data_IF_888679444931
#
_entry.id   IF_888679444931
#
_cell.length_a   1.000
_cell.length_b   1.000
_cell.length_c   1.000
_cell.angle_alpha   90.00
_cell.angle_beta   90.00
_cell.angle_gamma   90.00
#
_symmetry.space_group_name_H-M   'P 1'
#
loop_
_entity.id
_entity.type
_entity.pdbx_description
1 polymer ?
#
# COMPACT_ATOMS: atom_id res chain seq x y z
N UNK A 1 -27.88 -26.84 -7.12
CA UNK A 1 -28.51 -25.90 -6.35
C UNK A 1 -28.11 -26.45 -4.69
N UNK A 2 -26.78 -25.68 -4.67
CA UNK A 2 -25.77 -25.45 -3.13
C UNK A 2 -25.31 -24.44 -3.40
N UNK A 3 -25.16 -23.25 -3.65
CA UNK A 3 -24.17 -22.03 -4.10
C UNK A 3 -23.92 -22.43 -2.19
N UNK A 4 -22.46 -22.51 -1.75
CA UNK A 4 -22.17 -22.59 -0.53
C UNK A 4 -21.76 -21.39 -0.23
N UNK A 5 -22.61 -20.61 0.39
CA UNK A 5 -22.64 -19.47 1.79
C UNK A 5 -21.16 -19.22 2.09
N UNK A 6 -20.23 -18.75 2.01
CA UNK A 6 -19.37 -18.71 3.01
C UNK A 6 -19.54 -18.76 4.37
N UNK A 7 -19.35 -19.60 5.34
CA UNK A 7 -19.63 -19.89 6.25
C UNK A 7 -19.34 -18.15 7.65
N UNK A 8 -20.81 -17.80 8.19
CA UNK A 8 -20.60 -16.41 8.32
C UNK A 8 -18.98 -16.02 8.85
N UNK A 9 -18.26 -15.05 8.68
CA UNK A 9 -17.46 -14.39 8.68
C UNK A 9 -17.52 -14.37 10.50
N UNK A 10 -16.14 -14.53 10.86
CA UNK A 10 -15.96 -14.06 12.39
C UNK A 10 -16.52 -12.81 12.88
N UNK A 11 -16.69 -12.44 14.15
CA UNK A 11 -17.03 -10.91 14.48
C UNK A 11 -15.98 -9.96 13.93
N UNK A 12 -14.70 -10.50 14.27
CA UNK A 12 -13.44 -9.47 13.89
C UNK A 12 -13.24 -9.62 12.28
N UNK A 13 -13.71 -10.41 11.36
CA UNK A 13 -13.48 -10.27 9.99
C UNK A 13 -14.63 -9.61 9.52
N UNK A 14 -15.74 -9.44 10.12
CA UNK A 14 -16.98 -8.89 9.73
C UNK A 14 -16.11 -7.22 8.54
N UNK A 15 -15.44 -6.55 9.62
CA UNK A 15 -15.14 -5.30 8.91
C UNK A 15 -14.48 -5.77 7.18
N UNK A 16 -13.71 -6.12 7.59
CA UNK A 16 -12.83 -6.89 6.29
C UNK A 16 -13.75 -7.13 4.96
N UNK A 17 -14.11 -7.82 5.15
CA UNK A 17 -15.31 -8.67 4.16
C UNK A 17 -16.17 -7.63 3.17
N UNK A 18 -16.45 -6.76 4.55
CA UNK A 18 -17.46 -4.95 3.71
C UNK A 18 -16.55 -4.38 3.40
N UNK A 19 -15.47 -3.90 3.71
CA UNK A 19 -14.82 -3.33 2.88
C UNK A 19 -14.38 -3.76 1.44
N UNK A 20 -13.75 -5.11 1.12
CA UNK A 20 -13.70 -6.26 0.24
C UNK A 20 -14.78 -6.24 -0.62
N UNK A 21 -15.98 -6.01 -0.01
CA UNK A 21 -17.42 -6.01 -1.18
C UNK A 21 -17.46 -4.45 -1.45
N UNK A 22 -16.99 -3.43 -0.86
CA UNK A 22 -17.75 -2.12 -1.01
C UNK A 22 -16.42 -1.61 -2.07
N UNK A 23 -15.44 -1.98 -1.90
CA UNK A 23 -13.97 -1.63 -3.29
C UNK A 23 -14.15 -2.67 -4.43
N UNK A 24 -14.74 -3.49 -4.59
CA UNK A 24 -14.82 -4.25 -5.70
C UNK A 24 -13.78 -5.55 -5.34
N UNK A 25 -13.35 -5.25 -4.43
CA UNK A 25 -11.76 -6.32 -3.84
C UNK A 25 -11.92 -7.67 -3.62
N UNK A 26 -10.88 -8.58 -3.71
CA UNK A 26 -11.00 -9.96 -3.44
C UNK A 26 -10.79 -10.27 -2.07
N UNK A 27 -10.45 -9.42 -1.07
CA UNK A 27 -10.17 -9.36 -0.04
C UNK A 27 -9.56 -8.21 0.66
N UNK A 28 -9.42 -8.30 1.94
CA UNK A 28 -9.40 -7.02 3.01
C UNK A 28 -8.68 -7.47 4.01
N UNK A 29 -7.64 -6.61 4.36
CA UNK A 29 -7.01 -6.87 5.70
C UNK A 29 -7.04 -5.53 6.50
N UNK A 30 -7.32 -5.61 7.95
CA UNK A 30 -7.86 -4.61 8.90
C UNK A 30 -5.96 -4.64 9.33
N UNK A 31 -5.69 -3.14 9.68
CA UNK A 31 -4.46 -3.10 10.73
C UNK A 31 -4.69 -2.04 11.50
N UNK A 32 -3.85 -2.04 12.62
CA UNK A 32 -4.14 -0.97 13.90
C UNK A 32 -4.47 -0.29 13.58
N UNK A 33 -3.70 0.53 12.37
CA UNK A 33 -3.80 2.03 11.90
C UNK A 33 -3.43 2.21 10.63
N UNK A 34 -3.51 3.38 10.27
CA UNK A 34 -3.46 3.82 8.22
C UNK A 34 -1.96 3.81 8.18
N UNK A 35 -0.95 3.91 9.62
CA UNK A 35 0.29 3.99 8.97
C UNK A 35 0.90 2.46 8.96
N UNK A 36 0.41 1.64 9.86
CA UNK A 36 0.64 0.46 10.11
C UNK A 36 0.39 -0.26 8.32
N UNK A 37 -0.91 -0.20 7.83
CA UNK A 37 -1.42 -0.47 6.58
C UNK A 37 -0.47 0.08 5.29
N UNK A 38 0.13 1.55 5.47
CA UNK A 38 0.85 2.05 4.18
C UNK A 38 2.19 1.51 4.61
N UNK A 39 2.68 1.10 5.53
CA UNK A 39 4.31 0.68 5.66
C UNK A 39 3.98 -1.19 5.49
N UNK A 40 3.20 -1.67 6.20
CA UNK A 40 3.00 -3.59 5.64
C UNK A 40 2.87 -3.54 4.49
N UNK A 41 2.18 -2.75 3.60
CA UNK A 41 2.16 -3.26 2.16
C UNK A 41 3.37 -2.68 1.59
N UNK A 42 4.26 -1.35 1.99
CA UNK A 42 5.33 -1.58 1.39
C UNK A 42 6.37 -2.32 1.87
N UNK A 43 6.39 -3.19 3.14
CA UNK A 43 7.34 -4.18 2.88
C UNK A 43 7.00 -5.77 2.59
N UNK A 44 5.87 -5.79 2.44
CA UNK A 44 5.44 -6.93 1.71
C UNK A 44 5.42 -7.42 0.28
N UNK A 45 5.72 -5.85 -0.79
CA UNK A 45 5.73 -6.25 -1.84
C UNK A 45 7.33 -5.92 -2.18
N UNK A 46 7.89 -5.24 -1.39
CA UNK A 46 8.87 -5.09 -1.80
C UNK A 46 10.56 -6.15 -1.02
N UNK A 47 11.40 -6.08 -1.62
CA UNK A 47 12.91 -7.13 -1.42
C UNK A 47 13.72 -5.58 -1.26
N UNK A 48 14.85 -6.31 -0.71
CA UNK A 48 16.33 -5.69 -0.87
C UNK A 48 16.67 -5.00 -2.12
N UNK A 49 16.94 -3.64 -1.71
CA UNK A 49 17.62 -2.58 -2.82
C UNK A 49 16.27 -2.94 -4.35
N UNK A 50 14.99 -3.21 -3.52
CA UNK A 50 13.88 -2.38 -4.70
C UNK A 50 13.75 -1.08 -4.02
N UNK A 51 13.05 -0.17 -5.23
CA UNK A 51 12.62 1.24 -5.04
C UNK A 51 10.80 1.52 -4.97
N UNK A 52 10.46 2.33 -5.11
CA UNK A 52 9.08 2.63 -4.48
C UNK A 52 9.41 4.34 -5.03
N UNK A 53 8.16 4.72 -5.50
CA UNK A 53 7.99 6.20 -6.12
C UNK A 53 7.02 6.48 -4.71
N UNK A 54 6.51 7.87 -4.28
CA UNK A 54 6.37 8.65 -3.48
C UNK A 54 5.23 10.40 -3.93
N UNK A 55 4.61 10.83 -4.09
CA UNK A 55 4.28 11.43 -3.90
C UNK A 55 4.28 12.52 -2.83
N UNK A 56 4.82 13.56 -2.21
CA UNK A 56 4.65 14.72 -1.39
C UNK A 56 3.40 15.70 -0.96
N UNK A 57 2.14 15.25 -2.12
CA UNK A 57 1.16 15.48 -2.11
C UNK A 57 0.17 14.05 -0.45
N UNK A 58 0.86 13.05 -0.24
CA UNK A 58 0.68 12.62 0.60
C UNK A 58 0.41 12.84 1.57
N UNK A 59 -0.37 12.48 2.65
CA UNK A 59 -1.04 12.81 4.28
C UNK A 59 1.06 12.47 4.83
N UNK A 60 1.41 13.79 5.66
CA UNK A 60 2.62 14.13 6.03
C UNK A 60 3.27 13.20 6.57
N UNK A 61 2.77 12.11 8.01
CA UNK A 61 2.97 11.11 8.62
C UNK A 61 3.66 10.21 7.12
N UNK A 62 2.98 9.83 6.25
CA UNK A 62 3.57 8.85 5.25
C UNK A 62 4.27 9.32 4.50
N UNK A 63 4.78 10.84 4.42
CA UNK A 63 6.23 11.29 3.71
C UNK A 63 7.21 11.35 4.71
N UNK A 64 7.11 11.39 5.87
CA UNK A 64 8.09 10.92 7.11
C UNK A 64 8.35 9.86 7.23
N UNK A 65 7.18 8.49 7.29
CA UNK A 65 7.75 7.27 6.99
C UNK A 65 8.55 6.93 5.73
N UNK A 66 8.12 7.51 5.21
CA UNK A 66 9.19 7.22 3.83
C UNK A 66 10.15 7.71 3.82
N UNK A 67 10.83 8.53 4.28
CA UNK A 67 11.91 8.99 4.55
C UNK A 67 12.97 8.63 5.51
N UNK A 68 12.39 7.89 6.40
CA UNK A 68 13.57 6.65 7.15
C UNK A 68 13.07 4.98 6.27
N UNK A 69 12.22 4.53 5.73
CA UNK A 69 12.00 3.23 5.07
C UNK A 69 13.35 2.95 4.38
N UNK A 70 14.22 3.98 4.18
CA UNK A 70 15.89 3.45 3.53
C UNK A 70 16.46 2.51 4.39
N UNK A 71 16.59 2.49 5.91
CA UNK A 71 17.01 1.99 7.11
C UNK A 71 16.76 0.30 6.94
N UNK A 72 15.16 -0.28 5.80
CA UNK A 72 15.04 -1.54 5.73
C UNK A 72 15.37 -1.52 4.29
N UNK A 73 16.62 -1.11 3.81
CA UNK A 73 17.31 -1.34 2.25
C UNK A 73 15.93 -1.33 1.21
N UNK A 74 15.13 -0.70 1.62
CA UNK A 74 13.95 -0.29 0.48
C UNK A 74 14.51 1.63 -0.04
N UNK A 75 14.50 1.61 -1.11
CA UNK A 75 14.70 2.83 -1.58
C UNK A 75 13.65 3.93 -2.03
N UNK A 76 13.51 4.81 -1.48
CA UNK A 76 12.04 5.93 -2.08
C UNK A 76 12.50 7.01 -2.64
N UNK A 77 11.80 7.62 -4.09
CA UNK A 77 12.23 8.43 -5.03
C UNK A 77 10.42 9.33 -4.72
N UNK A 78 10.98 10.64 -3.60
CA UNK A 78 10.07 11.69 -3.19
C UNK A 78 10.22 12.65 -4.35
N UNK A 79 8.78 12.77 -4.87
CA UNK A 79 8.39 13.19 -5.90
C UNK A 79 6.99 14.14 -5.86
N UNK A 80 7.97 16.19 -6.16
CA UNK A 80 6.70 16.61 -5.39
C UNK A 80 5.69 17.23 -6.96
N UNK A 81 5.09 16.10 -7.19
CA UNK A 81 4.13 16.37 -8.11
C UNK A 81 2.89 14.39 -8.43
N UNK A 82 1.89 15.55 -9.13
CA UNK A 82 0.90 14.70 -9.07
C UNK A 82 0.58 13.96 -10.88
N UNK A 83 1.44 14.92 -11.65
CA UNK A 83 1.37 14.49 -13.36
C UNK A 83 2.25 13.10 -13.26
N UNK A 84 1.45 12.14 -13.88
CA UNK A 84 1.90 10.70 -14.41
C UNK A 84 3.53 10.81 -15.15
N UNK A 85 3.87 12.03 -15.89
CA UNK A 85 5.02 11.93 -16.56
C UNK A 85 6.43 11.72 -15.51
N UNK A 86 5.83 12.92 -14.55
CA UNK A 86 6.92 13.43 -13.50
C UNK A 86 7.43 11.98 -12.52
N UNK A 87 5.67 11.02 -12.34
CA UNK A 87 6.41 9.50 -12.05
C UNK A 87 7.00 8.65 -12.45
N UNK A 88 6.56 8.46 -14.05
CA UNK A 88 6.81 7.92 -14.85
C UNK A 88 8.64 7.86 -14.44
N UNK A 89 9.29 9.22 -15.08
CA UNK A 89 10.28 9.50 -15.15
C UNK A 89 11.44 8.64 -13.75
N UNK A 90 10.58 8.86 -12.88
CA UNK A 90 11.36 8.33 -11.68
C UNK A 90 11.29 6.59 -11.53
N UNK A 91 10.61 5.93 -12.27
CA UNK A 91 10.42 4.54 -12.36
C UNK A 91 11.52 3.75 -12.95
N UNK A 92 11.55 2.77 -12.95
CA UNK A 92 12.74 1.90 -13.27
C UNK A 92 12.44 0.23 -13.18
N UNK A 93 13.20 -0.89 -13.19
CA UNK A 93 12.92 -2.22 -13.37
C UNK A 93 13.07 -2.80 -11.85
N UNK A 94 13.31 -1.94 -10.89
CA UNK A 94 13.40 -2.42 -9.25
C UNK A 94 12.24 -1.50 -8.76
N UNK A 95 11.48 -0.98 -9.56
CA UNK A 95 10.22 0.37 -8.68
C UNK A 95 9.29 -0.82 -8.30
N UNK A 96 8.63 -0.96 -7.34
CA UNK A 96 7.08 -1.83 -6.83
C UNK A 96 6.00 -1.55 -6.81
N UNK A 97 5.93 -0.40 -6.46
CA UNK A 97 4.91 0.20 -6.44
C UNK A 97 5.06 2.46 -6.31
N UNK A 98 3.79 2.67 -6.66
CA UNK A 98 3.54 4.06 -6.95
C UNK A 98 2.88 4.33 -5.53
N UNK A 99 3.17 5.68 -4.51
CA UNK A 99 1.92 5.79 -3.54
C UNK A 99 1.90 7.32 -4.57
N UNK A 100 0.22 7.80 -4.27
CA UNK A 100 -0.39 8.96 -4.65
C UNK A 100 -1.72 9.60 -3.93
#
# INVERSE_FOLDING_TARGET
MLESFPSMPLPLSIPEYRIAALEGGSAAVAFSSGIAVIFNTTISICQDSDNIISTTLLYICSVNMFKVTPRFFINVHIVNSDNVEDLAAKSDHKTKTVFV
#
